data_IF_135747708407
#
_entry.id   IF_135747708407
#
_cell.length_a   1.000
_cell.length_b   1.000
_cell.length_c   1.000
_cell.angle_alpha   90.00
_cell.angle_beta   90.00
_cell.angle_gamma   90.00
#
_symmetry.space_group_name_H-M   'P 1'
#
loop_
_entity.id
_entity.type
_entity.pdbx_description
1 polymer ?
#
# COMPACT_ATOMS: atom_id res chain seq x y z
N UNK A 1 20.69 8.42 -4.39
CA UNK A 1 21.47 6.75 -3.86
C UNK A 1 21.16 5.80 -2.44
N UNK A 2 19.72 5.49 -2.24
CA UNK A 2 19.57 4.98 -1.21
C UNK A 2 20.81 3.74 -1.24
N UNK A 3 21.27 3.87 0.00
CA UNK A 3 22.17 2.73 0.60
C UNK A 3 21.48 1.56 0.99
N UNK A 4 21.88 0.57 0.12
CA UNK A 4 21.08 -1.23 0.20
C UNK A 4 21.26 -1.28 2.03
N UNK A 5 20.15 -1.82 2.98
CA UNK A 5 20.32 -1.59 4.14
C UNK A 5 21.01 -2.91 4.66
N UNK A 6 21.52 -2.56 5.11
CA UNK A 6 21.97 -4.02 6.18
C UNK A 6 21.76 -4.81 6.70
N UNK A 7 21.65 -5.91 6.40
CA UNK A 7 20.91 -6.88 6.56
C UNK A 7 21.64 -8.68 6.92
N UNK A 8 22.67 -8.28 6.81
CA UNK A 8 23.52 -9.60 7.12
C UNK A 8 24.24 -9.68 8.34
N UNK A 9 24.47 -8.79 9.32
CA UNK A 9 25.41 -8.32 10.25
C UNK A 9 23.50 -8.93 11.40
N UNK A 10 24.14 -8.78 12.86
CA UNK A 10 23.18 -8.93 14.12
C UNK A 10 23.22 -7.63 14.61
N UNK A 11 23.61 -6.64 13.99
CA UNK A 11 22.73 -5.14 14.07
C UNK A 11 21.48 -4.72 14.34
N UNK A 12 20.75 -4.24 14.68
CA UNK A 12 19.43 -3.69 14.93
C UNK A 12 18.81 -2.94 13.80
N UNK A 13 18.43 -3.15 13.08
CA UNK A 13 17.34 -2.67 12.03
C UNK A 13 15.80 -2.42 12.79
N UNK A 14 15.88 -0.59 12.66
CA UNK A 14 14.24 -0.23 12.94
C UNK A 14 13.19 -0.35 11.67
N UNK A 15 12.48 -1.12 11.82
CA UNK A 15 11.07 -0.76 11.07
C UNK A 15 9.92 -0.05 11.65
N UNK A 16 8.85 0.53 11.12
CA UNK A 16 8.26 1.37 11.65
C UNK A 16 6.64 1.43 11.13
N UNK A 17 5.75 1.48 11.47
CA UNK A 17 4.47 1.12 10.38
C UNK A 17 4.04 3.00 10.62
N UNK A 18 3.06 3.35 10.06
CA UNK A 18 2.74 5.09 9.52
C UNK A 18 2.25 5.50 10.82
N UNK A 19 1.39 4.37 11.74
CA UNK A 19 0.87 5.44 13.18
C UNK A 19 2.14 5.36 14.00
N UNK A 20 2.91 5.18 14.07
CA UNK A 20 4.25 5.60 14.99
C UNK A 20 4.70 4.23 15.80
N UNK A 21 4.16 2.75 15.47
CA UNK A 21 4.90 2.34 15.90
C UNK A 21 6.30 1.05 15.36
N UNK A 22 6.74 0.67 15.93
CA UNK A 22 8.29 0.27 15.58
C UNK A 22 8.50 -0.83 16.32
N UNK A 23 9.48 -1.75 15.69
CA UNK A 23 9.98 -2.91 15.71
C UNK A 23 11.53 -2.83 15.29
N UNK A 24 12.53 -3.17 16.02
CA UNK A 24 13.97 -4.02 16.02
C UNK A 24 14.30 -5.07 15.65
N UNK A 25 14.83 -5.52 14.49
CA UNK A 25 15.47 -6.82 14.24
C UNK A 25 16.76 -6.57 14.50
N UNK A 26 17.23 -7.80 14.83
CA UNK A 26 18.88 -8.01 14.57
C UNK A 26 18.76 -9.46 14.27
N UNK A 27 18.26 -10.44 14.00
CA UNK A 27 18.35 -11.64 13.03
C UNK A 27 18.28 -11.32 11.27
N UNK A 28 19.20 -11.60 10.62
CA UNK A 28 19.47 -11.58 9.21
C UNK A 28 18.22 -12.12 8.69
N UNK A 29 17.57 -13.34 9.07
CA UNK A 29 16.17 -13.41 8.15
C UNK A 29 15.01 -12.71 8.29
N UNK A 30 14.75 -12.33 9.73
CA UNK A 30 13.95 -11.35 10.35
C UNK A 30 14.12 -9.87 9.57
N UNK A 31 15.19 -9.30 9.46
CA UNK A 31 15.26 -8.29 8.71
C UNK A 31 14.83 -8.52 7.31
N UNK A 32 15.44 -9.70 6.67
CA UNK A 32 15.29 -9.81 5.47
C UNK A 32 13.79 -9.67 5.22
N UNK A 33 12.74 -10.83 5.46
CA UNK A 33 11.37 -11.03 5.95
C UNK A 33 10.45 -10.08 5.94
N UNK A 34 10.98 -8.88 6.74
CA UNK A 34 10.49 -7.41 7.19
C UNK A 34 10.95 -6.84 5.80
N UNK A 35 11.69 -6.41 5.09
CA UNK A 35 11.89 -5.92 3.82
C UNK A 35 10.91 -6.04 2.51
N UNK A 36 11.09 -7.80 2.73
CA UNK A 36 9.74 -8.08 1.89
C UNK A 36 8.54 -7.65 1.96
N UNK A 37 8.35 -7.87 2.94
CA UNK A 37 6.54 -7.47 3.45
C UNK A 37 6.77 -5.74 3.60
N UNK A 38 6.95 -4.48 3.52
CA UNK A 38 7.89 -3.53 3.07
C UNK A 38 7.29 -2.94 1.67
N UNK A 39 8.04 -4.18 1.14
CA UNK A 39 8.11 -3.98 -0.64
C UNK A 39 6.49 -4.22 -1.47
N UNK A 40 5.93 -5.33 -0.35
CA UNK A 40 5.03 -6.04 -1.56
C UNK A 40 3.45 -5.18 -0.30
N UNK A 41 3.64 -4.62 0.45
CA UNK A 41 2.46 -3.70 1.06
C UNK A 41 1.71 -2.64 0.27
N UNK A 42 0.33 -3.05 0.41
CA UNK A 42 -0.52 -3.57 1.07
C UNK A 42 -0.53 -5.30 1.14
N UNK A 43 -0.25 -5.68 -0.15
CA UNK A 43 -0.53 -7.38 -0.17
C UNK A 43 0.52 -7.88 0.46
N UNK A 44 -0.29 -9.31 0.51
CA UNK A 44 -0.27 -10.47 1.63
C UNK A 44 0.84 -11.73 0.71
N UNK A 45 1.52 -12.17 1.32
CA UNK A 45 1.88 -13.06 0.52
C UNK A 45 1.91 -14.22 1.92
N UNK A 46 2.06 -15.74 1.52
CA UNK A 46 2.10 -16.79 2.04
C UNK A 46 3.61 -16.92 2.80
N UNK A 47 3.25 -17.64 4.08
CA UNK A 47 4.45 -17.79 5.00
C UNK A 47 5.50 -18.27 4.14
N UNK A 48 5.79 -19.61 3.61
CA UNK A 48 6.93 -20.33 2.69
C UNK A 48 7.26 -18.90 1.88
N UNK A 49 6.39 -18.78 0.90
CA UNK A 49 6.49 -17.58 -0.15
C UNK A 49 7.87 -16.52 0.35
N UNK A 50 6.99 -15.78 1.63
CA UNK A 50 7.85 -14.92 2.39
C UNK A 50 9.49 -15.61 2.56
N UNK A 51 9.65 -16.91 3.26
CA UNK A 51 10.88 -17.54 3.78
C UNK A 51 11.74 -17.76 2.14
N UNK A 52 11.15 -17.86 1.36
CA UNK A 52 11.82 -18.69 0.41
C UNK A 52 12.53 -17.00 -0.41
N UNK A 53 11.80 -16.07 -0.50
CA UNK A 53 12.14 -14.28 -0.58
C UNK A 53 13.01 -13.60 0.39
N UNK A 54 12.73 -13.93 1.78
CA UNK A 54 14.17 -13.30 2.79
C UNK A 54 15.08 -14.26 2.37
N UNK A 55 15.08 -15.56 2.29
CA UNK A 55 16.77 -16.46 1.68
C UNK A 55 17.28 -15.99 0.68
N UNK A 56 16.79 -15.41 -0.62
CA UNK A 56 16.99 -14.83 -1.74
C UNK A 56 17.64 -13.72 -1.38
N UNK A 57 17.00 -13.04 -0.51
CA UNK A 57 17.86 -11.64 0.16
C UNK A 57 19.45 -11.66 0.54
N UNK A 58 19.18 -12.75 1.25
CA UNK A 58 20.66 -13.36 1.86
C UNK A 58 21.55 -13.42 1.01
N UNK A 59 21.34 -14.24 -0.32
CA UNK A 59 22.40 -15.14 -1.33
C UNK A 59 22.12 -16.36 -0.77
N UNK A 60 21.79 -16.90 0.14
CA UNK A 60 21.42 -18.27 0.59
C UNK A 60 20.43 -19.40 -0.50
N UNK A 61 21.14 -20.08 -0.92
CA UNK A 61 20.39 -21.10 -1.81
C UNK A 61 19.09 -21.43 -1.48
N UNK A 62 18.18 -21.62 -2.07
CA UNK A 62 16.57 -22.85 -2.20
C UNK A 62 17.15 -23.73 -1.17
N UNK A 63 16.86 -23.97 -0.47
CA UNK A 63 16.72 -25.31 0.78
C UNK A 63 15.46 -25.94 0.88
N UNK A 64 15.45 -27.41 0.09
CA UNK A 64 14.54 -28.46 0.62
C UNK A 64 14.61 -29.20 1.72
N UNK A 65 15.93 -28.77 2.41
CA UNK A 65 16.45 -29.68 3.25
C UNK A 65 15.63 -29.66 4.60
N UNK A 66 14.61 -30.20 5.11
CA UNK A 66 13.71 -30.29 6.29
C UNK A 66 14.38 -29.90 7.36
N UNK A 67 15.39 -29.84 7.27
CA UNK A 67 15.72 -29.40 9.29
C UNK A 67 15.99 -27.77 8.75
N UNK A 68 16.76 -27.73 8.07
CA UNK A 68 17.05 -25.99 7.62
C UNK A 68 15.75 -25.39 7.61
N UNK A 69 14.51 -25.66 6.91
CA UNK A 69 13.16 -25.37 6.34
C UNK A 69 12.59 -25.14 8.07
N UNK A 70 12.72 -26.26 8.96
CA UNK A 70 12.12 -25.93 10.50
C UNK A 70 12.53 -25.17 11.00
N UNK A 71 13.98 -25.09 11.00
CA UNK A 71 14.69 -24.08 12.17
C UNK A 71 14.26 -22.47 11.09
N UNK A 72 14.11 -22.12 9.97
CA UNK A 72 13.90 -21.34 9.25
C UNK A 72 12.37 -20.63 9.44
N UNK A 73 11.60 -21.81 9.27
CA UNK A 73 9.76 -21.26 10.06
C UNK A 73 9.83 -21.30 11.77
N UNK A 74 10.69 -21.60 12.10
CA UNK A 74 10.44 -21.49 13.95
C UNK A 74 10.68 -20.15 13.94
N UNK A 75 12.28 -19.68 13.44
CA UNK A 75 12.55 -18.10 13.74
C UNK A 75 11.57 -17.48 13.06
N UNK A 76 11.01 -17.44 12.05
CA UNK A 76 10.24 -16.60 11.17
C UNK A 76 8.97 -16.58 11.89
N UNK A 77 8.25 -17.63 12.66
CA UNK A 77 6.93 -17.69 13.14
C UNK A 77 6.92 -17.40 14.69
N UNK A 78 8.30 -17.48 15.63
CA UNK A 78 8.24 -16.69 16.58
C UNK A 78 8.58 -15.56 16.52
N UNK A 79 9.08 -15.01 15.39
CA UNK A 79 8.88 -13.44 15.05
C UNK A 79 7.86 -12.96 15.03
N UNK A 80 7.00 -13.55 14.01
CA UNK A 80 6.17 -13.33 13.54
C UNK A 80 5.10 -13.22 14.69
N UNK A 81 4.54 -14.22 15.61
CA UNK A 81 3.66 -14.03 16.62
C UNK A 81 3.84 -12.98 17.85
N UNK A 82 5.34 -12.93 17.96
CA UNK A 82 6.02 -12.14 18.77
C UNK A 82 5.29 -10.13 18.29
N UNK A 83 5.50 -10.26 16.95
CA UNK A 83 5.24 -9.19 16.17
C UNK A 83 3.85 -8.73 16.14
N UNK A 84 2.90 -9.83 16.43
CA UNK A 84 1.60 -9.54 15.92
C UNK A 84 0.99 -9.45 17.24
N UNK A 85 1.16 -10.15 18.68
CA UNK A 85 0.65 -9.90 19.46
C UNK A 85 1.14 -8.74 20.61
N UNK A 86 2.46 -7.59 19.84
CA UNK A 86 2.77 -6.54 20.70
C UNK A 86 1.72 -5.53 20.41
N UNK A 87 1.85 -4.83 22.14
CA UNK A 87 0.99 -3.82 21.75
C UNK A 87 1.03 -2.60 21.28
N UNK A 88 1.55 -2.85 20.07
CA UNK A 88 1.12 -1.58 18.95
C UNK A 88 0.26 -2.22 17.73
N UNK A 89 -0.63 -1.19 17.49
CA UNK A 89 -1.30 -1.46 16.16
C UNK A 89 -0.91 -1.77 15.12
N UNK A 90 -0.74 -3.50 14.71
CA UNK A 90 -0.73 -3.62 13.81
C UNK A 90 0.45 -3.54 12.67
N UNK A 91 1.74 -3.89 13.63
CA UNK A 91 2.94 -3.43 12.59
C UNK A 91 3.04 -5.35 11.72
N UNK A 92 2.29 -6.45 11.92
CA UNK A 92 1.98 -7.38 11.35
C UNK A 92 0.71 -7.86 11.06
N UNK A 93 -0.12 -8.14 10.40
CA UNK A 93 -1.10 -8.83 10.21
C UNK A 93 -1.30 -10.26 9.56
N UNK A 94 -1.91 -11.47 10.24
CA UNK A 94 -1.94 -12.83 10.42
C UNK A 94 -3.45 -12.85 9.43
N UNK A 95 -3.70 -12.92 8.63
CA UNK A 95 -4.99 -13.67 7.81
C UNK A 95 -4.77 -14.88 6.80
N UNK A 96 -6.03 -15.54 6.86
CA UNK A 96 -6.76 -16.73 5.98
C UNK A 96 -6.69 -16.79 4.91
N UNK A 97 -7.07 -15.15 4.67
CA UNK A 97 -7.22 -15.29 2.90
C UNK A 97 -7.25 -13.73 2.51
N UNK A 98 -6.26 -13.60 1.44
CA UNK A 98 -6.08 -12.31 0.85
C UNK A 98 -7.44 -11.92 0.46
N UNK A 99 -7.36 -10.64 0.71
CA UNK A 99 -8.36 -9.54 -0.06
C UNK A 99 -8.30 -9.50 -1.53
N UNK A 100 -9.19 -9.42 -2.10
CA UNK A 100 -9.29 -9.15 -3.75
C UNK A 100 -9.04 -7.99 -3.75
N UNK A 101 -7.64 -6.79 -3.93
CA UNK A 101 -7.47 -5.84 -4.91
C UNK A 101 -6.54 -6.10 -5.43
N UNK A 102 -6.15 -4.72 -6.18
CA UNK A 102 -4.91 -4.42 -7.21
C UNK A 102 -4.08 -3.10 -6.75
N UNK A 103 -3.07 -3.19 -6.61
CA UNK A 103 -1.93 -2.02 -6.47
C UNK A 103 -1.43 -1.61 -7.81
N UNK A 104 -0.62 -2.48 -8.55
CA UNK A 104 -1.04 -2.21 -9.93
C UNK A 104 -1.53 -1.68 -11.02
N UNK A 105 -1.75 -0.53 -11.26
CA UNK A 105 -2.38 0.45 -12.18
C UNK A 105 -2.90 -0.04 -13.43
N UNK A 106 -3.98 -0.43 -14.18
CA UNK A 106 -4.38 -0.82 -15.43
C UNK A 106 -4.60 0.07 -16.05
N UNK A 107 -4.62 0.33 -17.74
CA UNK A 107 -4.79 1.49 -18.39
C UNK A 107 -6.57 1.96 -17.74
N UNK A 108 -6.91 1.51 -17.23
CA UNK A 108 -8.74 1.52 -17.21
C UNK A 108 -8.91 1.28 -15.76
N UNK A 109 -8.42 2.07 -14.77
CA UNK A 109 -8.58 1.68 -13.17
C UNK A 109 -10.23 1.18 -13.04
N UNK A 110 -10.36 0.03 -12.03
CA UNK A 110 -11.81 -0.33 -11.50
C UNK A 110 -11.77 -0.08 -9.99
N UNK A 111 -12.09 1.10 -9.14
CA UNK A 111 -12.70 1.14 -8.04
C UNK A 111 -13.82 -0.04 -7.20
N UNK A 112 -13.88 -0.38 -5.95
CA UNK A 112 -14.51 -0.80 -5.68
C UNK A 112 -16.03 -0.36 -5.60
N UNK A 113 -17.05 -1.51 -6.24
CA UNK A 113 -18.32 -1.02 -6.27
C UNK A 113 -18.92 0.30 -5.04
N UNK A 114 -18.68 -0.67 -4.09
CA UNK A 114 -18.99 0.08 -2.38
C UNK A 114 -18.13 1.29 -2.28
N UNK A 115 -17.15 1.47 -2.49
CA UNK A 115 -15.93 2.58 -2.70
C UNK A 115 -16.85 3.54 -3.30
N UNK A 116 -16.92 3.57 -4.23
CA UNK A 116 -17.61 4.18 -5.62
C UNK A 116 -18.89 4.79 -4.69
N UNK A 117 -19.85 3.70 -4.29
CA UNK A 117 -21.04 4.40 -3.36
C UNK A 117 -21.02 5.06 -2.45
N UNK A 118 -19.94 5.19 -1.70
CA UNK A 118 -19.87 5.39 -0.23
C UNK A 118 -19.39 6.95 -0.66
N UNK A 119 -18.43 6.84 -1.11
CA UNK A 119 -17.77 8.13 -1.87
C UNK A 119 -19.07 9.02 -2.48
N UNK A 120 -19.75 8.76 -3.26
CA UNK A 120 -21.33 9.63 -3.64
C UNK A 120 -21.88 10.34 -2.55
N UNK A 121 -21.97 9.86 -1.62
CA UNK A 121 -22.61 10.07 0.03
C UNK A 121 -21.96 10.85 0.62
N UNK A 122 -20.32 10.48 0.65
CA UNK A 122 -19.48 11.31 1.80
C UNK A 122 -18.14 11.23 1.37
N UNK A 123 -16.80 11.66 2.30
CA UNK A 123 -15.66 11.55 2.23
C UNK A 123 -14.95 10.45 2.88
N UNK A 124 -15.79 9.64 3.12
CA UNK A 124 -14.84 7.98 4.17
C UNK A 124 -15.96 6.82 3.47
N UNK A 125 -15.04 6.37 2.64
CA UNK A 125 -14.96 4.85 2.63
C UNK A 125 -14.71 3.37 3.29
N UNK A 126 -15.14 2.48 3.34
CA UNK A 126 -14.63 0.99 3.27
C UNK A 126 -13.67 0.62 2.39
N UNK A 127 -12.50 0.12 2.65
CA UNK A 127 -11.42 -0.36 1.35
C UNK A 127 -12.06 -1.70 1.48
N UNK A 128 -11.01 -3.07 0.58
CA UNK A 128 -11.45 -4.47 0.54
C UNK A 128 -10.29 -5.08 1.77
N UNK A 129 -9.70 -4.25 2.31
CA UNK A 129 -9.09 -4.34 3.79
C UNK A 129 -10.32 -3.97 4.73
N UNK A 130 -11.58 -4.05 4.62
CA UNK A 130 -12.48 -3.14 5.98
C UNK A 130 -11.85 -2.13 6.71
N UNK A 131 -11.15 -1.83 6.25
CA UNK A 131 -10.55 -0.53 6.94
C UNK A 131 -11.46 0.74 6.12
N UNK A 132 -11.91 1.78 7.41
CA UNK A 132 -12.30 3.03 6.89
C UNK A 132 -11.31 4.22 6.28
N UNK A 133 -11.42 4.90 5.12
CA UNK A 133 -10.56 5.57 4.12
C UNK A 133 -11.10 6.91 4.50
N UNK A 134 -10.35 7.90 4.77
CA UNK A 134 -10.91 8.99 4.78
C UNK A 134 -10.19 9.38 2.89
N UNK A 135 -10.87 10.26 2.28
CA UNK A 135 -10.74 11.03 1.25
C UNK A 135 -10.71 12.47 1.44
N UNK A 136 -9.56 13.31 0.95
CA UNK A 136 -9.44 14.45 0.60
C UNK A 136 -10.65 14.25 -0.99
N UNK A 137 -10.68 16.02 -1.50
CA UNK A 137 -11.69 15.52 -2.55
C UNK A 137 -11.17 15.27 -4.09
N UNK A 138 -10.23 15.47 -4.01
CA UNK A 138 -9.41 14.91 -5.53
C UNK A 138 -9.65 13.43 -5.35
N UNK A 139 -9.12 12.66 -4.39
CA UNK A 139 -9.67 11.40 -4.33
C UNK A 139 -10.64 10.66 -4.49
N UNK A 140 -11.54 12.16 -3.73
CA UNK A 140 -13.24 11.15 -3.89
C UNK A 140 -13.98 11.27 -5.43
N UNK A 141 -13.08 12.67 -5.64
CA UNK A 141 -13.91 12.78 -7.88
C UNK A 141 -12.74 11.81 -8.47
N UNK A 142 -12.05 11.47 -8.15
CA UNK A 142 -10.97 10.72 -8.55
C UNK A 142 -12.10 8.93 -8.71
N UNK A 143 -11.71 8.62 -7.23
CA UNK A 143 -12.52 7.20 -6.98
C UNK A 143 -14.24 6.83 -7.67
N UNK A 144 -15.03 8.01 -7.61
CA UNK A 144 -16.29 8.56 -8.48
C UNK A 144 -16.10 7.99 -9.83
N UNK A 145 -15.19 7.96 -10.78
CA UNK A 145 -14.67 7.99 -11.66
C UNK A 145 -14.15 6.64 -12.53
N UNK A 146 -13.34 5.71 -11.81
CA UNK A 146 -12.88 4.95 -11.32
C UNK A 146 -13.43 3.39 -12.14
N UNK A 147 -14.53 3.52 -13.00
CA UNK A 147 -15.12 2.17 -13.09
C UNK A 147 -15.11 1.29 -14.77
N UNK A 148 -13.42 1.57 -14.88
CA UNK A 148 -13.13 0.54 -15.93
C UNK A 148 -13.10 1.29 -17.27
N UNK A 149 -13.55 2.30 -17.15
CA UNK A 149 -14.58 3.00 -18.82
C UNK A 149 -13.31 4.11 -19.06
N UNK A 150 -12.75 4.36 -18.12
CA UNK A 150 -11.83 5.62 -18.52
C UNK A 150 -10.30 5.27 -18.10
N UNK A 151 -9.51 5.90 -19.51
CA UNK A 151 -8.78 5.85 -19.44
C UNK A 151 -7.74 7.01 -18.51
N UNK A 152 -6.42 6.77 -18.56
CA UNK A 152 -5.78 8.69 -17.78
C UNK A 152 -6.14 9.69 -18.59
N UNK A 153 -6.09 9.81 -19.73
CA UNK A 153 -6.28 11.02 -20.66
C UNK A 153 -7.93 11.50 -20.41
N UNK A 154 -9.03 10.42 -20.17
CA UNK A 154 -10.35 10.72 -19.93
C UNK A 154 -10.75 11.01 -18.49
N UNK A 155 -9.77 10.63 -17.49
CA UNK A 155 -9.75 10.92 -16.35
C UNK A 155 -9.22 12.44 -16.08
N UNK A 156 -8.34 13.03 -16.98
CA UNK A 156 -7.52 14.48 -16.80
C UNK A 156 -8.67 15.15 -17.18
N UNK A 157 -9.29 15.13 -18.80
CA UNK A 157 -10.24 16.01 -18.65
C UNK A 157 -11.45 15.96 -18.23
N UNK A 158 -11.85 14.97 -17.84
CA UNK A 158 -13.16 14.97 -16.28
C UNK A 158 -13.20 15.93 -14.73
N UNK A 159 -11.07 15.48 -14.60
CA UNK A 159 -11.05 16.35 -13.38
C UNK A 159 -10.76 17.84 -13.49
N UNK A 160 -10.22 18.24 -15.00
CA UNK A 160 -10.00 19.38 -15.09
C UNK A 160 -11.33 20.44 -15.57
N UNK A 161 -12.41 19.21 -16.24
CA UNK A 161 -13.89 20.13 -16.38
C UNK A 161 -14.44 20.65 -14.93
N UNK A 162 -14.55 19.72 -14.00
CA UNK A 162 -15.03 19.94 -12.66
C UNK A 162 -14.56 20.99 -11.77
N UNK A 163 -13.03 21.17 -12.53
CA UNK A 163 -12.56 22.43 -11.65
C UNK A 163 -12.51 23.92 -12.27
N UNK A 164 -13.09 23.93 -13.71
CA UNK A 164 -13.87 24.52 -14.74
C UNK A 164 -14.52 25.20 -14.22
N UNK A 165 -16.02 23.76 -13.73
CA UNK A 165 -17.24 24.28 -13.50
C UNK A 165 -17.38 24.74 -11.66
N UNK A 166 -15.58 24.84 -11.03
CA UNK A 166 -16.33 25.25 -9.84
C UNK A 166 -16.16 24.01 -8.54
N UNK A 167 -16.50 23.28 -9.39
CA UNK A 167 -16.88 21.34 -8.47
C UNK A 167 -15.78 20.73 -7.92
N UNK A 168 -14.60 21.28 -7.74
CA UNK A 168 -13.32 20.67 -7.43
C UNK A 168 -13.00 22.00 -6.73
N UNK A 169 -12.55 21.76 -5.44
CA UNK A 169 -11.93 23.21 -4.80
C UNK A 169 -10.80 22.03 -3.56
N UNK A 170 -9.45 22.47 -4.10
CA UNK A 170 -8.19 21.75 -3.34
C UNK A 170 -7.85 23.20 -2.31
N UNK A 171 -7.30 22.31 -0.84
CA UNK A 171 -6.92 23.52 -0.59
C UNK A 171 -5.59 22.81 -0.16
N UNK A 172 -4.42 23.86 -0.05
CA UNK A 172 -3.19 23.23 0.14
C UNK A 172 -2.26 24.47 1.12
N UNK A 173 -1.59 23.53 2.33
CA UNK A 173 -1.30 24.62 3.64
C UNK A 173 -2.53 25.49 4.19
N UNK A 174 -3.77 25.29 3.87
CA UNK A 174 -5.11 25.47 4.40
C UNK A 174 -5.20 26.83 3.65
N UNK A 175 -4.76 26.96 2.33
CA UNK A 175 -5.10 28.26 1.16
C UNK A 175 -5.69 27.49 0.07
N UNK A 176 -6.74 28.11 -0.36
CA UNK A 176 -7.21 27.46 -1.90
C UNK A 176 -6.19 27.73 -3.09
N UNK A 177 -6.01 26.65 -3.26
CA UNK A 177 -5.11 26.58 -4.29
C UNK A 177 -6.30 27.02 -5.86
N UNK A 178 -5.74 27.85 -6.60
CA UNK A 178 -6.39 28.29 -7.82
C UNK A 178 -6.91 26.83 -9.05
N UNK A 179 -7.47 27.63 -9.84
CA UNK A 179 -8.17 26.49 -11.00
C UNK A 179 -6.68 26.32 -11.65
N UNK A 180 -6.05 26.98 -12.22
CA UNK A 180 -4.83 26.75 -13.08
C UNK A 180 -3.64 26.14 -12.37
N UNK A 181 -3.38 26.19 -10.88
CA UNK A 181 -2.47 25.43 -9.74
C UNK A 181 -3.13 23.97 -9.99
N UNK A 182 -4.49 23.61 -9.82
CA UNK A 182 -5.19 22.66 -9.27
C UNK A 182 -5.11 21.92 -10.63
N UNK A 183 -5.12 22.65 -12.19
CA UNK A 183 -4.46 21.87 -13.29
C UNK A 183 -3.15 21.19 -13.70
N UNK A 184 -2.57 22.44 -13.38
CA UNK A 184 -0.90 21.90 -12.88
C UNK A 184 -0.46 20.87 -11.84
N UNK A 185 -1.29 20.52 -11.21
CA UNK A 185 -1.60 19.43 -10.02
C UNK A 185 -1.36 17.96 -10.42
N UNK A 186 -2.30 18.10 -11.29
CA UNK A 186 -3.16 16.44 -12.01
C UNK A 186 -2.10 16.06 -13.12
N UNK A 187 -1.69 17.08 -14.09
CA UNK A 187 -1.07 17.04 -15.17
C UNK A 187 0.21 16.14 -14.98
N UNK A 188 0.47 15.48 -16.10
CA UNK A 188 1.76 14.70 -15.94
C UNK A 188 1.85 13.23 -15.24
N UNK A 189 2.79 12.85 -14.28
CA UNK A 189 2.94 11.92 -13.61
C UNK A 189 1.82 12.41 -12.53
N UNK A 190 1.63 13.06 -12.27
CA UNK A 190 0.93 13.10 -10.70
C UNK A 190 -0.52 12.54 -10.86
N UNK A 191 -1.05 12.92 -11.60
CA UNK A 191 -2.23 12.04 -11.64
C UNK A 191 -2.14 10.39 -11.38
N UNK A 192 -0.80 10.14 -11.59
CA UNK A 192 -0.49 8.45 -11.50
C UNK A 192 -0.65 8.15 -10.10
N UNK A 193 0.09 9.36 -9.50
CA UNK A 193 0.90 9.18 -8.15
C UNK A 193 -0.52 9.52 -7.52
N UNK A 194 -1.44 10.04 -7.49
CA UNK A 194 -3.09 9.90 -6.64
C UNK A 194 -3.79 8.53 -6.91
N UNK A 195 -3.73 7.85 -8.02
CA UNK A 195 -3.94 7.09 -8.50
C UNK A 195 -3.36 5.75 -7.66
N UNK A 196 -2.12 5.65 -7.74
CA UNK A 196 -1.50 4.69 -6.88
C UNK A 196 -1.60 4.76 -5.98
N UNK A 197 -2.23 6.29 -4.68
CA UNK A 197 -2.04 6.21 -3.46
C UNK A 197 -3.78 5.63 -3.04
N UNK A 198 -4.51 6.02 -3.64
CA UNK A 198 -6.10 4.91 -3.79
C UNK A 198 -5.67 3.64 -3.90
N UNK A 199 -5.08 2.71 -4.87
CA UNK A 199 -4.21 1.48 -5.13
C UNK A 199 -3.79 0.49 -3.88
N UNK A 200 -2.96 1.49 -3.17
CA UNK A 200 -2.04 1.54 -1.84
C UNK A 200 -3.19 1.76 -0.36
N UNK A 201 -4.24 2.14 -0.68
CA UNK A 201 -5.38 2.30 -0.07
C UNK A 201 -6.26 0.86 0.55
N UNK A 202 -5.95 -0.07 -0.98
CA UNK A 202 -6.74 -1.31 -1.53
C UNK A 202 -8.26 -0.54 -1.86
N UNK A 203 -8.17 0.13 -2.20
CA UNK A 203 -9.38 0.54 -3.16
C UNK A 203 -9.77 0.38 -4.15
N UNK A 204 -9.26 -0.50 -5.53
CA UNK A 204 -9.10 -0.69 -6.82
C UNK A 204 -9.19 -2.20 -6.80
N UNK A 205 -10.05 -2.65 -7.70
CA UNK A 205 -10.27 -3.77 -8.26
C UNK A 205 -9.51 -4.35 -9.59
N UNK A 206 -9.71 -5.46 -9.74
CA UNK A 206 -9.22 -6.25 -10.87
C UNK A 206 -10.59 -6.14 -12.61
#
# INVERSE_FOLDING_TARGET
MVREPEIHSNEYMRFASPDGSAISLNHPLTKAAMLCLCEIWPRRTPLKTLRDQARARLNLESTEDPRTAAEDFSILGKWLLTAYLSLSDRLIELNLSAPRFVVDLSERPVASPLARYQAAGGNRVTNMRHESVPLDELHRQLLLRLDGKRDREALLREIAKLVDDGHLAIQQDGQPVSPQEMKQMIEGDALNRKLADLAKCALLIA
#
